data_IF_266673056448
#
_entry.id   IF_266673056448
#
_cell.length_a   1.000
_cell.length_b   1.000
_cell.length_c   1.000
_cell.angle_alpha   90.00
_cell.angle_beta   90.00
_cell.angle_gamma   90.00
#
_symmetry.space_group_name_H-M   'P 1'
#
loop_
_entity.id
_entity.type
_entity.pdbx_description
1 polymer ?
#
# COMPACT_ATOMS: atom_id res chain seq x y z
N UNK A 1 1.45 -11.03 35.40
CA UNK A 1 2.86 -10.96 34.58
C UNK A 1 2.91 -12.60 34.51
N UNK A 2 3.15 -13.59 35.64
CA UNK A 2 3.04 -14.96 35.37
C UNK A 2 2.59 -15.52 34.14
N UNK A 3 1.13 -15.57 34.69
CA UNK A 3 0.36 -16.60 33.22
C UNK A 3 0.83 -16.87 32.09
N UNK A 4 0.94 -15.70 31.73
CA UNK A 4 1.98 -15.68 30.09
C UNK A 4 2.91 -16.47 29.85
N UNK A 5 3.74 -16.34 30.90
CA UNK A 5 4.97 -17.06 30.59
C UNK A 5 5.08 -19.29 30.70
N UNK A 6 3.84 -19.30 31.32
CA UNK A 6 3.19 -20.87 31.69
C UNK A 6 2.82 -21.13 30.93
N UNK A 7 1.77 -20.35 29.92
CA UNK A 7 1.22 -20.82 28.86
C UNK A 7 2.07 -20.79 27.94
N UNK A 8 3.09 -19.64 27.51
CA UNK A 8 4.45 -20.37 26.55
C UNK A 8 5.15 -21.75 26.76
N UNK A 9 5.63 -21.93 28.10
CA UNK A 9 6.45 -22.70 28.25
C UNK A 9 5.71 -24.34 28.25
N UNK A 10 4.74 -24.29 28.42
CA UNK A 10 3.27 -25.47 27.73
C UNK A 10 3.33 -25.95 26.38
N UNK A 11 3.39 -24.85 25.85
CA UNK A 11 3.16 -25.05 24.38
C UNK A 11 4.41 -25.55 23.41
N UNK A 12 5.51 -24.60 24.11
CA UNK A 12 7.25 -24.82 23.82
C UNK A 12 7.42 -26.53 24.20
N UNK A 13 6.91 -26.99 24.89
CA UNK A 13 7.28 -28.29 25.92
C UNK A 13 6.16 -29.36 24.83
N UNK A 14 4.88 -28.91 24.40
CA UNK A 14 4.56 -29.75 23.52
C UNK A 14 5.15 -29.93 21.89
N UNK A 15 5.34 -29.19 21.96
CA UNK A 15 6.32 -28.81 19.96
C UNK A 15 7.67 -29.83 20.71
N UNK A 16 8.22 -29.52 21.06
CA UNK A 16 9.20 -30.49 21.65
C UNK A 16 9.34 -31.68 21.55
N UNK A 17 8.10 -32.30 22.42
CA UNK A 17 7.42 -33.94 22.47
C UNK A 17 7.16 -34.41 20.97
N UNK A 18 6.17 -33.39 20.25
CA UNK A 18 6.13 -34.00 19.08
C UNK A 18 7.33 -34.14 17.94
N UNK A 19 8.00 -33.33 18.20
CA UNK A 19 9.25 -33.31 17.35
C UNK A 19 10.45 -34.33 17.62
N UNK A 20 10.17 -34.97 19.22
CA UNK A 20 10.97 -35.98 19.60
C UNK A 20 10.67 -37.28 19.06
N UNK A 21 9.37 -37.63 18.37
CA UNK A 21 8.52 -38.33 17.50
C UNK A 21 8.77 -38.55 16.25
N UNK A 22 8.86 -37.37 15.51
CA UNK A 22 8.72 -37.44 14.19
C UNK A 22 10.16 -37.43 12.89
N UNK A 23 9.97 -38.99 12.61
CA UNK A 23 11.19 -38.92 11.43
C UNK A 23 12.03 -37.99 10.85
N UNK A 24 13.09 -37.57 11.07
CA UNK A 24 14.11 -36.87 10.47
C UNK A 24 13.82 -35.90 8.83
N UNK A 25 13.45 -37.02 8.42
CA UNK A 25 12.43 -36.64 7.00
C UNK A 25 11.46 -35.81 6.94
N UNK A 26 10.27 -36.06 8.29
CA UNK A 26 9.23 -35.13 8.18
C UNK A 26 9.67 -34.00 9.06
N UNK A 27 10.52 -34.40 9.98
CA UNK A 27 11.55 -32.71 10.56
C UNK A 27 11.73 -31.54 9.59
N UNK A 28 12.42 -32.09 8.73
CA UNK A 28 13.07 -31.25 7.28
C UNK A 28 12.29 -31.09 6.57
N UNK A 29 11.15 -31.75 6.12
CA UNK A 29 9.97 -31.29 5.60
C UNK A 29 9.19 -30.32 5.80
N UNK A 30 8.48 -30.37 7.39
CA UNK A 30 7.98 -29.50 7.96
C UNK A 30 9.01 -28.14 8.03
N UNK A 31 9.82 -27.80 8.69
CA UNK A 31 10.70 -26.51 8.28
C UNK A 31 11.25 -26.01 7.12
N UNK A 32 11.56 -26.65 5.83
CA UNK A 32 11.42 -26.34 4.92
C UNK A 32 10.01 -25.52 4.31
N UNK A 33 8.82 -26.32 4.33
CA UNK A 33 7.40 -25.72 4.70
C UNK A 33 6.98 -24.17 5.12
N UNK A 34 7.45 -24.09 6.59
CA UNK A 34 7.08 -22.78 7.27
C UNK A 34 7.70 -21.55 6.50
N UNK A 35 8.85 -21.31 5.76
CA UNK A 35 8.99 -20.13 5.30
C UNK A 35 8.24 -20.29 3.83
N UNK A 36 7.98 -20.91 3.25
CA UNK A 36 6.99 -21.24 1.77
C UNK A 36 5.81 -20.17 2.42
N UNK A 37 5.14 -21.17 2.94
CA UNK A 37 4.28 -20.81 3.72
C UNK A 37 3.99 -19.46 3.74
N UNK A 38 4.63 -18.71 5.14
CA UNK A 38 5.20 -17.50 5.03
C UNK A 38 4.78 -16.44 3.74
N UNK A 39 5.76 -16.23 3.15
CA UNK A 39 6.18 -16.20 1.55
C UNK A 39 4.81 -16.28 0.93
N UNK A 40 3.73 -17.37 0.98
CA UNK A 40 2.66 -17.34 0.14
C UNK A 40 1.43 -16.62 0.85
N UNK A 41 1.82 -16.39 2.11
CA UNK A 41 0.84 -15.47 2.63
C UNK A 41 1.09 -14.29 2.30
N UNK A 42 1.94 -14.03 2.75
CA UNK A 42 2.76 -12.51 2.37
C UNK A 42 2.05 -11.88 0.80
N UNK A 43 2.43 -13.20 0.04
CA UNK A 43 1.91 -12.85 -1.36
C UNK A 43 0.63 -12.54 -1.77
N UNK A 44 -0.49 -13.47 -0.78
CA UNK A 44 -1.78 -13.42 -0.91
C UNK A 44 -2.36 -12.22 -0.46
N UNK A 45 -1.49 -11.63 0.77
CA UNK A 45 -2.05 -10.19 1.06
C UNK A 45 -1.53 -9.05 0.35
N UNK A 46 -0.76 -9.28 -0.21
CA UNK A 46 -0.34 -8.18 -1.18
C UNK A 46 -1.08 -8.34 -2.63
N UNK A 47 -1.55 -9.16 -3.15
CA UNK A 47 -2.43 -9.44 -4.00
C UNK A 47 -4.03 -8.82 -3.63
N UNK A 48 -4.39 -8.86 -2.54
CA UNK A 48 -5.19 -8.33 -1.75
C UNK A 48 -5.11 -7.00 -1.93
N UNK A 49 -4.53 -6.54 -1.30
CA UNK A 49 -4.05 -5.01 -1.69
C UNK A 49 -3.92 -4.86 -2.84
N UNK A 50 -2.98 -5.28 -3.96
CA UNK A 50 -3.19 -4.52 -4.78
C UNK A 50 -4.30 -4.12 -5.94
N UNK A 51 -5.39 -5.85 -5.52
CA UNK A 51 -6.71 -5.13 -6.61
C UNK A 51 -7.47 -3.97 -6.05
N UNK A 52 -7.01 -4.10 -4.14
CA UNK A 52 -7.90 -2.57 -3.93
C UNK A 52 -7.24 -1.37 -4.60
N UNK A 53 -6.06 -1.11 -5.23
CA UNK A 53 -4.88 -0.10 -5.30
C UNK A 53 -5.99 0.42 -6.67
N UNK A 54 -6.24 -0.60 -7.86
CA UNK A 54 -6.76 0.07 -8.80
C UNK A 54 -7.54 1.15 -8.69
N UNK A 55 -8.91 0.67 -7.93
CA UNK A 55 -10.17 1.42 -7.63
C UNK A 55 -9.10 2.69 -7.06
N UNK A 56 -8.97 2.64 -6.30
CA UNK A 56 -8.34 3.58 -5.48
C UNK A 56 -7.19 4.57 -6.33
N UNK A 57 -6.26 4.76 -7.13
CA UNK A 57 -5.67 5.02 -7.75
C UNK A 57 -6.50 5.84 -8.89
N UNK A 58 -7.86 5.29 -9.54
CA UNK A 58 -8.41 5.85 -10.69
C UNK A 58 -9.35 6.56 -9.68
N UNK A 59 -9.51 6.78 -8.55
CA UNK A 59 -9.90 7.30 -7.80
C UNK A 59 -9.47 8.64 -7.51
N UNK A 60 -7.99 8.61 -7.62
CA UNK A 60 -7.34 9.86 -6.86
C UNK A 60 -7.11 10.30 -8.23
N UNK A 61 -6.77 9.81 -9.50
CA UNK A 61 -6.82 10.52 -10.59
C UNK A 61 -7.91 11.48 -11.17
N UNK A 62 -8.89 10.83 -10.88
CA UNK A 62 -10.48 11.34 -11.11
C UNK A 62 -10.15 12.74 -10.03
N UNK A 63 -10.06 12.54 -9.35
CA UNK A 63 -9.89 14.36 -7.87
C UNK A 63 -9.31 15.12 -8.42
N UNK A 64 -7.81 14.59 -8.84
CA UNK A 64 -6.66 15.43 -9.26
C UNK A 64 -7.28 16.20 -10.57
N UNK A 65 -8.06 15.38 -11.63
CA UNK A 65 -8.46 16.03 -12.64
C UNK A 65 -9.32 17.12 -12.61
N UNK A 66 -10.16 16.78 -11.59
CA UNK A 66 -11.96 17.77 -11.32
C UNK A 66 -10.91 18.97 -10.54
N UNK A 67 -9.81 19.19 -9.73
CA UNK A 67 -9.39 20.00 -8.90
C UNK A 67 -8.28 20.93 -9.95
N UNK A 68 -7.81 20.00 -11.22
CA UNK A 68 -7.41 20.67 -12.30
C UNK A 68 -8.19 21.57 -13.09
N UNK A 69 -9.56 21.27 -13.63
CA UNK A 69 -10.55 21.35 -13.85
C UNK A 69 -10.91 22.73 -13.44
N UNK A 70 -11.74 22.72 -12.23
CA UNK A 70 -11.54 23.81 -11.30
C UNK A 70 -10.45 25.13 -11.11
N UNK A 71 -9.34 24.87 -10.88
CA UNK A 71 -8.62 25.83 -11.25
C UNK A 71 -8.33 26.49 -12.54
N UNK A 72 -8.10 26.02 -13.56
CA UNK A 72 -8.36 26.28 -14.95
C UNK A 72 -9.26 26.96 -15.32
N UNK A 73 -10.70 26.38 -14.59
CA UNK A 73 -11.84 27.35 -14.71
C UNK A 73 -12.12 28.73 -14.08
N UNK A 74 -10.98 28.38 -12.81
CA UNK A 74 -11.16 29.79 -11.84
C UNK A 74 -9.81 31.22 -12.89
N UNK A 75 -9.12 30.14 -13.53
CA UNK A 75 -7.81 31.28 -13.69
C UNK A 75 -8.26 32.09 -15.36
N UNK A 76 -9.49 31.16 -15.74
CA UNK A 76 -10.22 31.49 -17.32
C UNK A 76 -11.04 32.84 -16.94
N UNK A 77 -11.93 32.34 -15.64
CA UNK A 77 -12.51 33.84 -14.53
C UNK A 77 -11.67 35.11 -15.12
N UNK A 78 -10.71 34.79 -14.21
CA UNK A 78 -9.65 35.81 -14.01
C UNK A 78 -8.96 36.59 -15.43
N UNK A 79 -8.21 35.94 -16.24
CA UNK A 79 -8.36 36.42 -17.96
C UNK A 79 -9.17 37.14 -18.72
N UNK A 80 -10.65 36.32 -18.32
CA UNK A 80 -11.82 37.09 -18.81
C UNK A 80 -12.34 38.32 -18.35
N UNK A 81 -12.08 38.45 -16.88
CA UNK A 81 -12.10 39.74 -16.14
C UNK A 81 -10.75 40.94 -16.10
N UNK A 82 -10.09 40.15 -16.37
CA UNK A 82 -8.55 41.13 -16.47
C UNK A 82 -8.24 41.49 -18.01
N UNK A 83 -8.86 40.83 -18.88
CA UNK A 83 -8.96 41.49 -20.54
C UNK A 83 -9.60 42.30 -20.58
N UNK A 84 -11.13 41.96 -19.79
CA UNK A 84 -11.95 43.27 -20.00
C UNK A 84 -11.62 44.27 -19.35
N UNK A 85 -11.26 44.59 -18.30
CA UNK A 85 -10.77 46.06 -17.64
C UNK A 85 -9.48 46.40 -18.11
N UNK A 86 -8.31 45.86 -19.05
CA UNK A 86 -7.66 46.22 -19.57
C UNK A 86 -8.22 46.95 -21.03
N UNK A 87 -9.07 46.72 -21.67
CA UNK A 87 -9.77 46.94 -22.53
C UNK A 87 -10.66 48.16 -22.50
N UNK A 88 -11.27 48.05 -21.16
CA UNK A 88 -12.02 49.38 -20.53
C UNK A 88 -11.06 50.77 -20.17
N UNK A 89 -9.67 50.23 -19.57
CA UNK A 89 -8.80 51.56 -19.39
C UNK A 89 -7.98 51.93 -20.35
N UNK A 90 -7.77 51.22 -21.91
CA UNK A 90 -7.10 51.54 -22.61
C UNK A 90 -7.85 51.93 -24.03
N UNK A 91 -8.96 51.01 -23.92
CA UNK A 91 -9.54 51.42 -25.48
C UNK A 91 -8.77 50.30 -26.96
N UNK A 92 -7.93 49.88 -26.04
CA UNK A 92 -6.72 48.97 -27.10
C UNK A 92 -7.77 47.62 -27.44
N UNK A 93 -8.12 47.33 -28.24
CA UNK A 93 -8.72 46.14 -28.77
C UNK A 93 -7.78 44.83 -28.50
N UNK A 94 -6.55 44.75 -28.40
CA UNK A 94 -5.76 43.81 -27.71
C UNK A 94 -5.21 43.76 -26.55
N UNK A 95 -6.15 44.63 -26.19
CA UNK A 95 -6.06 43.53 -24.59
C UNK A 95 -7.57 42.78 -24.12
N UNK A 96 -8.56 42.82 -25.31
CA UNK A 96 -9.41 41.87 -25.19
C UNK A 96 -9.46 40.24 -25.72
N UNK A 97 -7.87 39.76 -26.36
CA UNK A 97 -7.36 38.85 -27.00
C UNK A 97 -7.39 38.02 -25.29
N UNK A 98 -7.31 37.91 -24.11
CA UNK A 98 -7.09 37.19 -23.21
C UNK A 98 -9.06 36.69 -22.93
N UNK A 99 -9.54 37.95 -23.14
CA UNK A 99 -11.16 37.86 -22.87
C UNK A 99 -11.54 36.81 -23.68
N UNK A 100 -11.41 36.99 -24.49
CA UNK A 100 -11.89 36.58 -26.05
C UNK A 100 -11.06 34.98 -26.04
N UNK A 101 -10.18 34.63 -25.63
CA UNK A 101 -9.22 32.95 -25.55
C UNK A 101 -10.00 32.60 -24.50
N UNK A 102 -10.39 33.33 -23.04
CA UNK A 102 -11.20 32.65 -22.05
C UNK A 102 -12.78 32.48 -22.00
N UNK A 103 -13.58 33.35 -22.93
CA UNK A 103 -14.28 33.17 -23.50
C UNK A 103 -14.55 31.61 -23.88
N UNK A 104 -13.89 31.46 -25.13
CA UNK A 104 -14.05 30.63 -25.68
C UNK A 104 -13.58 29.11 -25.23
N UNK A 105 -13.12 29.05 -24.11
CA UNK A 105 -12.33 27.85 -23.08
C UNK A 105 -13.29 27.48 -21.95
N UNK A 106 -14.10 28.61 -21.71
CA UNK A 106 -14.99 28.51 -20.40
C UNK A 106 -15.92 27.01 -20.51
N UNK A 107 -16.58 27.44 -21.55
CA UNK A 107 -17.69 26.14 -21.99
C UNK A 107 -17.41 25.04 -21.95
N UNK A 108 -16.28 24.65 -23.01
CA UNK A 108 -15.52 23.33 -22.91
C UNK A 108 -15.18 23.00 -21.43
N UNK A 109 -14.36 23.35 -20.62
CA UNK A 109 -13.76 23.19 -19.15
C UNK A 109 -15.23 22.87 -18.17
N UNK A 110 -16.08 23.69 -18.35
CA UNK A 110 -17.69 23.18 -17.79
C UNK A 110 -18.09 21.96 -18.00
N UNK A 111 -17.85 21.90 -19.49
CA UNK A 111 -18.25 20.73 -20.39
C UNK A 111 -17.64 19.26 -19.53
N UNK A 112 -16.07 19.33 -19.31
CA UNK A 112 -15.20 18.74 -19.43
C UNK A 112 -15.32 18.18 -17.96
N UNK A 113 -15.24 18.99 -16.93
CA UNK A 113 -15.68 18.79 -15.69
C UNK A 113 -17.11 18.58 -15.34
N UNK A 114 -17.90 18.50 -16.07
CA UNK A 114 -19.05 17.65 -15.84
C UNK A 114 -19.24 16.15 -16.61
N UNK A 115 -18.31 15.85 -17.51
CA UNK A 115 -17.89 14.78 -17.85
C UNK A 115 -17.35 13.52 -16.79
N UNK A 116 -16.09 14.63 -15.84
CA UNK A 116 -15.81 13.88 -14.98
C UNK A 116 -16.14 13.45 -13.69
N UNK A 117 -17.30 14.17 -13.29
CA UNK A 117 -18.39 14.33 -12.18
C UNK A 117 -19.41 13.08 -12.68
N UNK A 118 -19.62 12.86 -13.68
CA UNK A 118 -20.07 11.84 -14.23
C UNK A 118 -19.78 10.16 -14.04
N UNK A 119 -18.58 10.25 -14.05
CA UNK A 119 -17.58 8.98 -14.10
C UNK A 119 -17.34 9.10 -12.68
N UNK A 120 -17.88 10.02 -11.40
CA UNK A 120 -17.71 9.42 -10.01
C UNK A 120 -18.78 8.42 -9.54
N UNK A 121 -18.31 7.47 -9.24
CA UNK A 121 -18.85 6.13 -8.33
C UNK A 121 -19.74 7.29 -7.31
N UNK A 122 -20.89 6.17 -7.09
CA UNK A 122 -21.94 7.03 -6.03
C UNK A 122 -22.86 7.83 -6.25
N UNK A 123 -23.91 7.79 -6.17
CA UNK A 123 -25.51 9.00 -6.42
C UNK A 123 -25.15 9.99 -5.42
N UNK A 124 -24.93 9.99 -4.77
CA UNK A 124 -25.17 10.76 -3.76
C UNK A 124 -23.79 11.71 -4.29
N UNK A 125 -22.63 11.31 -3.88
CA UNK A 125 -21.80 12.21 -4.39
C UNK A 125 -21.53 13.15 -5.63
N UNK A 126 -21.97 12.33 -6.55
CA UNK A 126 -22.18 12.82 -7.94
C UNK A 126 -23.46 13.17 -8.24
N UNK A 127 -24.45 13.66 -7.69
CA UNK A 127 -25.59 14.92 -7.29
C UNK A 127 -24.98 15.79 -6.88
N UNK A 128 -24.41 16.03 -5.64
CA UNK A 128 -23.49 16.89 -4.73
C UNK A 128 -22.70 17.91 -5.61
N UNK A 129 -21.97 16.50 -6.08
CA UNK A 129 -21.16 17.63 -7.40
C UNK A 129 -21.43 18.37 -8.36
N UNK A 130 -22.60 17.80 -9.00
CA UNK A 130 -23.45 18.67 -10.09
C UNK A 130 -24.01 19.56 -9.75
N UNK A 131 -24.72 19.67 -8.49
CA UNK A 131 -25.73 20.46 -7.69
C UNK A 131 -24.55 21.71 -7.61
N UNK A 132 -23.34 21.75 -7.04
CA UNK A 132 -22.28 22.87 -6.90
C UNK A 132 -22.09 23.30 -8.28
N UNK A 133 -21.92 22.25 -9.35
CA UNK A 133 -21.33 22.87 -10.28
C UNK A 133 -22.53 23.79 -11.21
N UNK A 134 -24.15 22.83 -11.23
CA UNK A 134 -24.63 23.94 -12.17
C UNK A 134 -24.84 25.35 -11.15
N UNK A 135 -24.39 25.86 -10.16
CA UNK A 135 -24.37 26.56 -9.48
C UNK A 135 -23.14 27.92 -9.91
N UNK A 136 -22.09 27.08 -10.09
CA UNK A 136 -21.07 27.48 -11.08
C UNK A 136 -21.03 28.11 -11.91
N UNK A 137 -22.26 27.14 -12.76
CA UNK A 137 -22.41 27.25 -14.37
C UNK A 137 -23.45 29.06 -14.55
N UNK A 138 -24.10 28.77 -13.49
CA UNK A 138 -25.06 30.24 -13.65
C UNK A 138 -24.12 31.14 -13.07
N UNK A 139 -23.62 31.52 -12.17
CA UNK A 139 -22.60 32.59 -11.83
C UNK A 139 -21.56 33.13 -13.20
N UNK A 140 -20.96 31.99 -13.56
CA UNK A 140 -20.26 32.51 -14.61
C UNK A 140 -20.93 32.72 -15.61
N UNK A 141 -22.28 32.26 -15.87
CA UNK A 141 -23.12 33.17 -17.40
C UNK A 141 -23.22 34.01 -16.94
N UNK A 142 -23.72 34.58 -15.46
CA UNK A 142 -23.96 35.91 -14.82
C UNK A 142 -22.94 36.72 -15.44
N UNK A 143 -21.46 36.43 -14.70
CA UNK A 143 -20.54 37.06 -14.99
C UNK A 143 -20.18 37.77 -16.29
N UNK A 144 -20.16 36.55 -17.51
CA UNK A 144 -19.88 36.54 -18.60
C UNK A 144 -20.87 37.75 -19.24
N UNK A 145 -22.22 38.04 -18.90
CA UNK A 145 -22.90 38.79 -19.46
C UNK A 145 -23.07 40.30 -18.64
N UNK A 146 -22.69 40.00 -17.60
CA UNK A 146 -22.04 41.69 -17.26
C UNK A 146 -20.86 41.78 -17.79
N UNK A 147 -19.78 41.42 -17.87
CA UNK A 147 -18.73 41.49 -18.65
C UNK A 147 -18.94 42.13 -19.88
N UNK A 148 -19.78 41.57 -20.84
CA UNK A 148 -20.07 41.61 -22.23
C UNK A 148 -20.92 43.47 -21.67
N UNK A 149 -21.49 43.84 -20.87
CA UNK A 149 -22.57 44.90 -20.70
C UNK A 149 -21.76 45.35 -20.68
N UNK A 150 -20.46 45.99 -19.63
CA UNK A 150 -19.45 46.52 -19.50
C UNK A 150 -18.55 47.33 -20.44
N UNK A 151 -18.60 46.29 -21.50
CA UNK A 151 -17.75 46.93 -22.69
C UNK A 151 -19.19 47.50 -23.42
N UNK A 152 -20.26 47.42 -23.42
CA UNK A 152 -20.82 48.26 -24.20
C UNK A 152 -21.29 49.63 -23.26
N UNK A 153 -21.39 49.54 -22.23
CA UNK A 153 -21.30 51.27 -21.57
C UNK A 153 -19.96 52.12 -22.02
N UNK A 154 -19.01 51.67 -22.89
CA UNK A 154 -17.71 52.19 -23.09
C UNK A 154 -18.69 53.19 -25.07
N UNK A 155 -19.46 52.56 -25.37
CA UNK A 155 -19.76 52.58 -26.90
C UNK A 155 -21.37 54.12 -26.23
N UNK A 156 -21.95 53.95 -25.17
CA UNK A 156 -23.38 54.04 -25.30
C UNK A 156 -22.62 55.75 -24.51
N UNK A 157 -21.46 55.87 -23.90
CA UNK A 157 -21.68 57.25 -23.70
C UNK A 157 -22.19 57.54 -22.20
N UNK A 158 -21.90 56.11 -21.77
CA UNK A 158 -22.71 56.54 -20.05
C UNK A 158 -22.01 57.04 -18.73
N UNK A 159 -22.42 57.65 -17.79
CA UNK A 159 -21.84 58.09 -16.54
C UNK A 159 -20.85 57.51 -16.30
N UNK A 160 -19.82 57.49 -15.58
CA UNK A 160 -18.63 57.23 -14.83
C UNK A 160 -19.11 56.40 -13.55
N UNK A 161 -20.20 56.83 -12.96
CA UNK A 161 -20.95 56.68 -12.15
C UNK A 161 -21.53 54.97 -11.80
N UNK A 162 -22.31 55.12 -13.22
CA UNK A 162 -22.85 53.82 -13.90
C UNK A 162 -21.95 52.81 -14.17
N UNK A 163 -20.42 52.53 -14.68
CA UNK A 163 -19.49 52.20 -14.83
C UNK A 163 -19.18 51.43 -13.80
N UNK A 164 -18.71 52.49 -12.62
CA UNK A 164 -18.17 51.99 -11.22
C UNK A 164 -19.21 50.86 -10.97
N UNK A 165 -20.64 51.07 -10.27
CA UNK A 165 -21.58 49.95 -9.89
C UNK A 165 -21.97 49.11 -10.60
N UNK A 166 -21.35 49.14 -11.83
CA UNK A 166 -21.40 48.02 -12.80
C UNK A 166 -20.16 46.76 -12.91
N UNK A 167 -19.22 47.57 -12.30
CA UNK A 167 -17.94 46.73 -12.53
C UNK A 167 -18.25 46.52 -10.30
N UNK A 168 -18.66 47.01 -9.39
CA UNK A 168 -18.70 46.25 -8.47
C UNK A 168 -19.55 45.29 -8.66
N UNK A 169 -20.58 45.30 -9.44
CA UNK A 169 -21.63 44.21 -9.60
C UNK A 169 -20.64 42.84 -10.00
N UNK A 170 -19.95 43.02 -10.84
CA UNK A 170 -19.09 42.21 -11.42
C UNK A 170 -18.00 41.35 -10.73
N UNK A 171 -17.39 41.99 -9.76
CA UNK A 171 -16.69 41.78 -8.62
C UNK A 171 -17.50 40.73 -7.52
N UNK A 172 -18.61 41.39 -7.32
CA UNK A 172 -19.23 40.43 -6.14
C UNK A 172 -19.78 39.42 -6.74
N UNK A 173 -20.25 39.30 -8.55
CA UNK A 173 -20.11 37.87 -8.84
C UNK A 173 -18.95 37.15 -8.86
N UNK A 174 -17.99 37.24 -9.53
CA UNK A 174 -17.09 36.62 -9.25
C UNK A 174 -16.15 36.74 -7.61
N UNK A 175 -15.91 37.53 -6.76
CA UNK A 175 -16.15 36.91 -5.55
C UNK A 175 -16.62 35.05 -5.18
N UNK A 176 -18.36 35.35 -5.36
CA UNK A 176 -19.17 34.36 -5.30
C UNK A 176 -18.73 33.23 -6.13
N UNK A 177 -18.19 33.18 -7.26
CA UNK A 177 -17.54 32.26 -8.34
C UNK A 177 -16.32 31.46 -7.08
N UNK A 178 -15.60 32.38 -7.01
CA UNK A 178 -14.16 32.26 -6.04
C UNK A 178 -14.35 31.08 -5.00
N UNK A 179 -15.46 31.80 -4.30
CA UNK A 179 -16.16 30.59 -3.57
C UNK A 179 -16.72 29.40 -3.54
N UNK A 180 -17.42 29.48 -4.66
CA UNK A 180 -17.71 28.36 -4.57
C UNK A 180 -17.09 27.16 -5.06
N UNK A 181 -16.14 27.67 -6.36
CA UNK A 181 -15.21 26.81 -7.01
C UNK A 181 -13.83 26.43 -5.87
N UNK A 182 -13.61 27.29 -4.89
CA UNK A 182 -12.73 26.65 -3.21
C UNK A 182 -13.70 26.07 -2.41
N UNK A 183 -14.73 25.67 -2.46
CA UNK A 183 -15.44 25.46 -1.74
C UNK A 183 -15.32 23.64 -1.90
N UNK A 184 -16.00 23.56 -3.25
CA UNK A 184 -15.59 22.62 -4.25
C UNK A 184 -14.23 21.68 -4.25
N UNK A 185 -13.51 22.70 -4.46
CA UNK A 185 -11.86 22.44 -4.48
C UNK A 185 -11.23 21.88 -2.52
N UNK A 186 -11.93 22.52 -1.75
CA UNK A 186 -11.32 22.04 -0.57
C UNK A 186 -11.65 20.77 -0.46
N UNK A 187 -12.85 20.28 -0.64
CA UNK A 187 -13.96 19.32 -0.44
C UNK A 187 -12.81 18.17 -1.20
N UNK A 188 -12.56 18.13 -2.36
CA UNK A 188 -11.77 17.25 -3.08
C UNK A 188 -10.71 16.73 -2.54
N UNK A 189 -10.21 17.92 -2.22
CA UNK A 189 -8.85 17.53 -1.69
C UNK A 189 -8.82 17.32 0.26
N UNK A 190 -9.76 17.43 0.32
CA UNK A 190 -9.93 16.66 2.22
C UNK A 190 -10.10 15.13 1.45
N UNK A 191 -11.26 15.02 0.56
CA UNK A 191 -11.35 13.55 0.18
C UNK A 191 -9.56 12.64 -0.44
N UNK A 192 -9.60 13.49 -1.12
CA UNK A 192 -7.83 13.14 -1.54
C UNK A 192 -6.87 13.01 -0.22
N UNK A 193 -6.76 13.51 0.85
CA UNK A 193 -6.07 13.15 1.57
C UNK A 193 -6.68 12.02 2.48
N UNK A 194 -8.13 12.00 2.48
CA UNK A 194 -8.18 10.65 3.21
C UNK A 194 -7.68 9.60 2.16
N UNK A 195 -7.81 9.54 1.03
CA UNK A 195 -7.40 8.53 0.15
C UNK A 195 -6.03 8.17 -0.22
N UNK A 196 -5.10 9.13 0.15
CA UNK A 196 -3.70 8.82 0.15
C UNK A 196 -3.33 8.27 1.58
N UNK A 197 -4.05 8.46 2.97
CA UNK A 197 -3.82 7.98 4.13
C UNK A 197 -4.22 6.43 3.96
N UNK A 198 -5.12 5.79 3.31
CA UNK A 198 -5.76 4.55 2.98
C UNK A 198 -4.59 4.01 2.33
N UNK A 199 -4.08 4.51 0.82
CA UNK A 199 -3.17 4.05 0.24
C UNK A 199 -1.64 3.91 0.87
N UNK A 200 -1.28 4.56 1.96
CA UNK A 200 -0.24 4.75 3.11
C UNK A 200 -0.37 3.61 4.05
N UNK A 201 -1.51 3.33 4.60
CA UNK A 201 -1.69 2.56 5.35
C UNK A 201 -1.72 1.14 4.98
N UNK A 202 -2.08 0.60 3.78
CA UNK A 202 -2.03 -0.70 2.86
C UNK A 202 -0.59 -0.84 2.92
N UNK A 203 0.05 -0.13 2.33
CA UNK A 203 0.92 -0.27 2.13
C UNK A 203 2.39 -0.42 2.65
N UNK A 204 2.22 0.18 4.09
CA UNK A 204 2.91 -0.07 5.49
C UNK A 204 2.64 -1.32 5.71
N UNK A 205 1.38 -1.96 5.78
CA UNK A 205 1.34 -3.40 6.10
C UNK A 205 1.56 -4.54 5.50
N UNK A 206 1.65 -4.06 3.69
CA UNK A 206 2.44 -4.63 2.80
C UNK A 206 4.09 -4.92 3.57
N UNK A 207 4.48 -3.96 3.95
CA UNK A 207 5.87 -4.38 4.47
C UNK A 207 6.49 -4.88 5.44
N UNK A 208 5.83 -4.53 6.67
CA UNK A 208 5.65 -4.98 7.33
C UNK A 208 5.27 -6.28 7.04
N UNK A 209 4.48 -7.49 6.75
CA UNK A 209 4.24 -8.86 6.32
C UNK A 209 5.52 -9.09 5.52
N UNK A 210 5.90 -8.93 4.52
CA UNK A 210 7.24 -8.87 3.82
C UNK A 210 8.81 -9.26 4.98
N UNK A 211 8.33 -8.14 5.55
CA UNK A 211 9.39 -7.98 6.89
C UNK A 211 9.57 -8.99 7.99
N UNK A 212 8.02 -9.28 8.40
CA UNK A 212 7.74 -10.99 8.88
C UNK A 212 8.25 -11.62 8.53
N UNK A 213 7.86 -12.14 7.22
CA UNK A 213 7.81 -13.56 6.53
C UNK A 213 9.74 -13.49 6.01
N UNK A 214 10.29 -12.19 6.01
CA UNK A 214 11.48 -12.36 6.51
C UNK A 214 12.57 -12.95 7.31
N UNK A 215 12.14 -12.07 8.36
CA UNK A 215 12.31 -12.85 9.91
C UNK A 215 11.82 -13.97 9.99
N UNK A 216 10.42 -14.98 9.56
CA UNK A 216 10.55 -16.27 9.75
C UNK A 216 10.98 -17.31 8.94
N UNK A 217 11.64 -16.76 7.93
CA UNK A 217 12.47 -17.43 6.93
C UNK A 217 14.16 -17.79 7.63
N UNK A 218 14.54 -16.33 7.83
CA UNK A 218 16.09 -16.53 8.77
C UNK A 218 15.82 -17.52 9.83
N UNK A 219 15.30 -17.16 10.62
CA UNK A 219 14.53 -17.64 11.63
C UNK A 219 14.49 -19.31 11.70
N UNK A 220 13.72 -19.68 10.68
CA UNK A 220 13.86 -21.12 10.02
C UNK A 220 15.06 -21.91 9.64
N UNK A 221 16.23 -20.79 9.52
CA UNK A 221 17.11 -21.59 8.35
C UNK A 221 17.85 -21.25 9.76
N UNK A 222 18.26 -20.61 10.89
CA UNK A 222 19.21 -20.71 12.11
C UNK A 222 18.97 -22.21 12.64
N UNK A 223 17.30 -22.35 12.79
CA UNK A 223 16.92 -23.47 13.69
C UNK A 223 17.41 -24.47 12.88
N UNK A 224 17.11 -24.62 11.58
CA UNK A 224 17.85 -25.73 10.55
C UNK A 224 18.87 -26.06 10.66
N UNK A 225 19.51 -25.23 10.85
CA UNK A 225 21.10 -25.36 10.67
C UNK A 225 21.66 -26.24 11.75
N UNK A 226 20.43 -25.75 13.15
CA UNK A 226 21.46 -25.41 14.57
C UNK A 226 20.77 -27.43 15.10
N UNK A 227 19.37 -27.78 14.63
CA UNK A 227 19.16 -29.11 14.68
C UNK A 227 19.71 -30.14 14.07
N UNK A 228 20.02 -29.64 12.48
CA UNK A 228 20.58 -30.29 11.27
C UNK A 228 22.54 -30.74 12.18
N UNK A 229 22.79 -29.51 12.54
CA UNK A 229 24.58 -30.27 13.69
C UNK A 229 23.99 -30.90 14.56
N UNK A 230 23.47 -31.05 15.75
CA UNK A 230 22.98 -31.72 16.63
C UNK A 230 22.40 -32.93 16.35
N UNK A 231 21.43 -32.50 15.64
CA UNK A 231 20.48 -33.99 15.00
C UNK A 231 21.54 -34.61 14.40
N UNK A 232 22.44 -34.75 13.30
CA UNK A 232 22.68 -35.60 12.47
C UNK A 232 23.90 -35.46 12.32
N UNK A 233 24.78 -34.66 12.76
CA UNK A 233 26.32 -34.26 12.42
C UNK A 233 27.21 -34.66 13.40
N UNK A 234 26.65 -34.20 14.68
CA UNK A 234 27.29 -35.03 16.27
C UNK A 234 27.10 -36.37 16.27
N UNK A 235 26.23 -36.66 16.23
CA UNK A 235 25.51 -38.14 15.97
C UNK A 235 26.54 -39.46 14.89
N UNK A 236 26.49 -38.84 13.73
CA UNK A 236 27.42 -39.16 12.85
C UNK A 236 29.35 -39.57 13.08
N UNK A 237 29.36 -38.38 14.09
CA UNK A 237 30.83 -38.24 14.66
C UNK A 237 31.02 -38.86 15.63
N UNK A 238 30.05 -39.08 16.61
CA UNK A 238 30.20 -40.00 18.22
C UNK A 238 29.87 -41.75 17.31
N UNK A 239 29.15 -41.88 16.12
CA UNK A 239 29.46 -42.73 15.69
C UNK A 239 30.96 -43.25 14.86
N UNK A 240 31.23 -42.77 13.82
CA UNK A 240 32.36 -42.60 13.88
C UNK A 240 33.57 -43.07 14.62
N UNK A 241 33.64 -42.09 15.66
CA UNK A 241 34.53 -42.38 17.04
C UNK A 241 34.36 -43.79 17.33
N UNK A 242 33.01 -44.47 17.93
CA UNK A 242 32.63 -45.77 18.22
C UNK A 242 33.23 -46.94 17.58
N UNK A 243 32.92 -46.98 16.12
CA UNK A 243 33.41 -47.55 15.24
C UNK A 243 34.86 -47.94 15.22
N UNK A 244 35.06 -46.15 15.10
CA UNK A 244 37.03 -46.61 15.42
C UNK A 244 37.54 -47.10 16.71
N UNK A 245 36.86 -46.93 17.83
CA UNK A 245 37.24 -47.47 18.96
C UNK A 245 37.39 -49.15 18.94
N UNK A 246 36.28 -49.39 18.97
CA UNK A 246 35.63 -50.76 18.19
C UNK A 246 36.80 -51.39 17.18
N UNK A 247 37.09 -51.12 16.38
CA UNK A 247 38.21 -51.09 15.25
C UNK A 247 39.50 -51.29 15.76
N UNK A 248 39.47 -50.60 16.89
CA UNK A 248 41.33 -50.85 17.69
C UNK A 248 41.45 -51.40 18.63
N UNK A 249 40.24 -52.50 18.88
CA UNK A 249 40.18 -53.73 19.94
C UNK A 249 39.60 -52.60 21.53
N UNK A 250 39.00 -51.49 21.43
CA UNK A 250 38.87 -50.98 22.08
C UNK A 250 36.91 -50.88 22.69
N UNK A 251 36.25 -50.28 23.50
CA UNK A 251 34.93 -49.94 23.98
C UNK A 251 34.49 -49.39 23.24
N UNK A 252 33.02 -49.35 23.65
CA UNK A 252 32.20 -47.92 23.00
C UNK A 252 32.62 -46.33 23.80
N UNK A 253 33.17 -45.48 22.82
CA UNK A 253 33.49 -44.70 23.53
C UNK A 253 32.82 -43.41 23.69
N UNK A 254 31.37 -43.27 23.49
CA UNK A 254 30.25 -42.64 23.67
C UNK A 254 28.77 -43.55 23.70
N UNK A 255 27.83 -42.95 25.35
CA UNK A 255 27.04 -44.20 25.20
C UNK A 255 26.14 -43.45 24.29
N UNK A 256 25.33 -44.83 23.77
CA UNK A 256 24.25 -44.38 22.31
C UNK A 256 23.02 -44.24 22.21
N UNK A 257 22.08 -43.12 21.75
CA UNK A 257 21.60 -42.87 22.46
C UNK A 257 20.02 -43.62 22.02
N UNK A 258 18.97 -44.03 22.72
CA UNK A 258 17.67 -44.81 22.72
C UNK A 258 16.86 -43.75 21.51
N UNK A 259 17.20 -43.66 20.31
CA UNK A 259 16.20 -43.25 19.27
C UNK A 259 15.28 -43.88 18.31
N UNK A 260 14.22 -43.73 18.46
CA UNK A 260 13.33 -44.81 16.95
C UNK A 260 13.55 -43.77 15.75
N UNK A 261 14.80 -43.46 15.34
CA UNK A 261 14.51 -42.63 14.31
C UNK A 261 15.99 -43.63 12.94
N UNK A 262 16.22 -43.27 12.28
CA UNK A 262 17.19 -44.02 10.79
C UNK A 262 18.23 -44.16 11.84
N UNK A 263 18.99 -43.02 12.32
CA UNK A 263 20.00 -43.11 12.92
C UNK A 263 20.00 -43.89 14.05
N UNK A 264 19.26 -43.54 14.77
CA UNK A 264 18.93 -44.86 16.04
C UNK A 264 18.51 -46.32 16.18
N UNK A 265 18.22 -46.76 14.32
CA UNK A 265 18.50 -48.02 13.85
C UNK A 265 20.03 -48.06 14.02
N UNK A 266 20.57 -47.77 13.46
CA UNK A 266 21.60 -47.85 12.94
C UNK A 266 22.82 -47.37 13.98
N UNK A 267 22.84 -47.26 14.77
CA UNK A 267 23.25 -46.90 16.00
C UNK A 267 22.84 -48.72 17.13
N UNK A 268 21.59 -49.04 16.69
CA UNK A 268 21.60 -50.24 17.73
C UNK A 268 21.86 -51.65 16.54
N UNK A 269 22.02 -51.44 15.50
CA UNK A 269 22.89 -52.19 14.30
C UNK A 269 24.38 -52.41 14.62
N UNK A 270 24.91 -51.29 14.93
CA UNK A 270 26.26 -51.57 15.64
C UNK A 270 26.41 -51.48 16.56
N UNK A 271 25.60 -51.66 17.45
CA UNK A 271 25.50 -52.22 19.14
C UNK A 271 25.67 -53.76 19.03
N UNK A 272 24.68 -54.19 18.16
CA UNK A 272 24.57 -55.90 18.10
C UNK A 272 26.00 -56.08 16.98
N UNK A 273 26.68 -55.84 16.31
CA UNK A 273 27.77 -56.24 15.67
C UNK A 273 28.99 -55.99 16.84
N UNK A 274 29.13 -55.05 17.57
CA UNK A 274 30.04 -54.79 18.64
C UNK A 274 29.80 -55.89 19.74
N UNK A 275 28.72 -56.43 20.06
CA UNK A 275 28.47 -56.85 21.37
C UNK A 275 29.07 -58.43 20.63
N UNK A 276 28.57 -58.59 19.10
CA UNK A 276 29.10 -59.74 18.43
C UNK A 276 30.45 -60.40 18.52
N UNK A 277 31.08 -59.19 17.93
CA UNK A 277 32.33 -59.41 18.04
C UNK A 277 33.46 -59.32 19.17
N UNK A 278 33.03 -58.54 20.30
CA UNK A 278 33.20 -58.38 21.95
C UNK A 278 33.13 -59.75 22.24
N UNK A 279 31.79 -60.72 22.10
CA UNK A 279 31.75 -61.99 22.35
C UNK A 279 32.90 -62.97 21.72
N UNK A 280 32.92 -62.50 20.68
CA UNK A 280 34.68 -63.89 20.01
C UNK A 280 35.92 -63.41 20.07
N UNK A 281 36.11 -62.17 21.12
CA UNK A 281 37.00 -61.65 21.75
C UNK A 281 37.24 -62.11 23.13
N UNK A 282 36.47 -63.64 23.74
CA UNK A 282 37.08 -64.35 25.23
C UNK A 282 37.77 -64.94 24.81
N UNK A 283 39.01 -65.71 25.21
CA UNK A 283 39.57 -66.26 25.32
C UNK A 283 39.36 -67.46 25.69
N UNK A 284 38.82 -68.70 25.26
CA UNK A 284 38.69 -69.88 25.63
C UNK A 284 39.86 -70.49 26.70
N UNK A 285 39.26 -70.40 27.44
CA UNK A 285 39.53 -70.46 28.66
C UNK A 285 39.82 -72.52 28.92
#
# INVERSE_FOLDING_TARGET
MNWLKTILKWRWIRVLMIWNHASIRAQGGILALIPVIAVVVSFVFALYGNRNREWIESDIQRKFQMVRQLNDLSSLMVDAETGERGFLLTRRPEYLEPYRTAVDRITPTIAGLRDTIELEPGEKPRRERLASLQKIEELVGRQLVSLKESQDYLFEGKTREALYEHLKKGKDLMDQIRAEIGSMQNREEELLADRIDDINYIRWRDYVFVFIALCIGLLTRIVSFYLFDRGIVRRLDRLTENVAAITRGGTFAHPLPKKDDAIGKLEQEILKIGEKYNIEQKPDD
#
